data_IF_087256968051
#
_entry.id   IF_087256968051
#
_cell.length_a   1.000
_cell.length_b   1.000
_cell.length_c   1.000
_cell.angle_alpha   90.00
_cell.angle_beta   90.00
_cell.angle_gamma   90.00
#
_symmetry.space_group_name_H-M   'P 1'
#
loop_
_entity.id
_entity.type
_entity.pdbx_description
1 polymer ?
#
# COMPACT_ATOMS: atom_id res chain seq x y z
N UNK A 1 -17.66 -50.14 77.39
CA UNK A 1 -17.69 -50.86 76.55
C UNK A 1 -17.77 -50.62 75.29
N UNK A 2 -16.97 -49.80 74.90
CA UNK A 2 -16.85 -49.18 73.50
C UNK A 2 -17.34 -49.59 72.08
N UNK A 3 -17.87 -48.55 71.85
CA UNK A 3 -18.49 -48.96 69.90
C UNK A 3 -18.32 -47.63 69.71
N UNK A 4 -17.25 -47.79 68.33
CA UNK A 4 -16.63 -46.75 67.50
C UNK A 4 -17.36 -46.63 66.64
N UNK A 5 -17.74 -45.39 65.84
CA UNK A 5 -18.61 -45.14 64.88
C UNK A 5 -17.34 -44.23 64.00
N UNK A 6 -17.60 -45.22 62.82
CA UNK A 6 -16.59 -44.45 61.60
C UNK A 6 -17.70 -43.99 60.46
N UNK A 7 -17.49 -42.41 60.54
CA UNK A 7 -18.04 -41.90 59.57
C UNK A 7 -17.54 -41.72 57.84
N UNK A 8 -18.18 -42.08 56.74
CA UNK A 8 -17.74 -42.38 55.92
C UNK A 8 -17.29 -41.35 55.28
N UNK A 9 -16.41 -40.42 54.47
CA UNK A 9 -16.88 -39.05 53.60
C UNK A 9 -16.98 -39.37 52.20
N UNK A 10 -17.75 -39.35 51.91
CA UNK A 10 -17.43 -39.17 50.30
C UNK A 10 -17.91 -37.90 49.90
N UNK A 11 -16.64 -38.25 49.01
CA UNK A 11 -16.04 -36.48 48.65
C UNK A 11 -16.38 -36.35 46.98
N UNK A 12 -17.11 -35.50 46.72
CA UNK A 12 -18.18 -35.27 45.22
C UNK A 12 -17.00 -34.55 44.74
N UNK A 13 -16.07 -34.88 43.27
CA UNK A 13 -15.70 -34.78 42.91
C UNK A 13 -16.25 -34.07 41.27
N UNK A 14 -16.54 -32.70 41.83
CA UNK A 14 -16.89 -32.09 40.67
C UNK A 14 -16.01 -32.22 39.16
N UNK A 15 -16.58 -32.45 38.54
CA UNK A 15 -15.33 -32.37 37.21
C UNK A 15 -16.05 -31.04 36.69
N UNK A 16 -15.26 -29.53 36.32
CA UNK A 16 -15.59 -28.65 35.59
C UNK A 16 -15.54 -29.17 34.44
N UNK A 17 -16.24 -29.33 33.51
CA UNK A 17 -15.91 -29.50 31.98
C UNK A 17 -15.96 -27.87 31.61
N UNK A 18 -14.67 -27.61 31.31
CA UNK A 18 -14.34 -26.36 30.13
C UNK A 18 -14.82 -26.54 28.79
N UNK A 19 -15.96 -26.37 28.44
CA UNK A 19 -16.66 -26.09 26.83
C UNK A 19 -15.42 -24.88 25.91
N UNK A 20 -14.46 -25.60 25.52
CA UNK A 20 -13.74 -24.90 24.82
C UNK A 20 -14.65 -24.45 23.45
N UNK A 21 -14.91 -23.19 23.38
CA UNK A 21 -15.51 -22.74 22.31
C UNK A 21 -14.55 -22.48 21.15
N UNK A 22 -14.69 -23.64 20.17
CA UNK A 22 -13.93 -23.19 18.98
C UNK A 22 -13.99 -22.11 18.64
N UNK A 23 -13.01 -21.45 18.24
CA UNK A 23 -12.51 -19.90 18.03
C UNK A 23 -13.14 -20.30 16.69
N UNK A 24 -13.79 -19.21 16.03
CA UNK A 24 -14.23 -19.27 14.51
C UNK A 24 -12.82 -18.08 13.76
N UNK A 25 -11.68 -19.10 12.99
CA UNK A 25 -10.59 -19.08 12.83
C UNK A 25 -11.38 -18.23 11.28
N UNK A 26 -11.40 -17.12 11.58
CA UNK A 26 -12.33 -16.12 10.24
C UNK A 26 -10.43 -16.36 9.17
N UNK A 27 -11.15 -17.04 8.13
CA UNK A 27 -10.14 -17.19 7.26
C UNK A 27 -9.71 -15.85 7.00
N UNK A 28 -8.22 -15.42 7.39
CA UNK A 28 -7.53 -14.56 7.15
C UNK A 28 -7.57 -13.81 5.20
N UNK A 29 -7.40 -12.72 4.71
CA UNK A 29 -7.24 -12.67 3.59
C UNK A 29 -5.91 -12.83 3.21
N UNK A 30 -5.25 -13.26 1.91
CA UNK A 30 -4.08 -13.55 1.43
C UNK A 30 -3.57 -12.42 1.16
N UNK A 31 -2.47 -12.07 0.92
CA UNK A 31 -1.60 -11.27 -0.05
C UNK A 31 -0.77 -11.73 -0.97
N UNK A 32 -0.77 -11.11 -2.32
CA UNK A 32 0.75 -11.08 -3.30
C UNK A 32 1.35 -9.79 -2.78
N UNK A 33 2.90 -9.63 -3.23
CA UNK A 33 3.41 -8.53 -3.47
C UNK A 33 4.44 -8.97 -4.85
N UNK A 34 4.44 -8.02 -5.95
CA UNK A 34 5.24 -7.77 -6.97
C UNK A 34 5.43 -6.65 -7.03
N UNK A 35 7.08 -6.39 -7.19
CA UNK A 35 7.87 -5.23 -7.20
C UNK A 35 8.45 -5.20 -8.55
N UNK A 36 9.05 -4.46 -9.00
CA UNK A 36 9.80 -4.18 -10.09
C UNK A 36 10.53 -2.47 -10.77
N UNK A 37 11.23 -2.92 -11.18
CA UNK A 37 11.88 -1.68 -11.83
C UNK A 37 12.03 -1.28 -13.31
N UNK A 38 11.62 -0.23 -13.72
CA UNK A 38 11.52 0.34 -15.21
C UNK A 38 12.64 1.68 -15.47
N UNK A 39 13.89 1.38 -16.17
CA UNK A 39 14.87 0.30 -16.16
C UNK A 39 15.11 -0.28 -15.13
N UNK A 40 16.19 -1.10 -15.52
CA UNK A 40 16.56 -2.18 -14.19
C UNK A 40 17.74 -1.88 -14.25
N UNK A 41 18.61 -0.68 -14.01
CA UNK A 41 20.18 -0.01 -14.40
C UNK A 41 20.82 -0.02 -13.12
N UNK A 42 21.36 -0.36 -12.75
CA UNK A 42 22.43 -0.23 -11.64
C UNK A 42 22.61 1.10 -11.50
N UNK A 43 22.45 2.49 -10.53
CA UNK A 43 23.37 3.50 -11.08
C UNK A 43 22.14 4.50 -11.71
N UNK A 44 21.10 4.19 -12.32
CA UNK A 44 20.29 4.96 -13.02
C UNK A 44 19.03 5.07 -12.12
N UNK A 45 18.54 6.25 -12.54
CA UNK A 45 17.06 6.66 -12.56
C UNK A 45 15.95 5.77 -12.77
N UNK A 46 15.35 5.35 -12.35
CA UNK A 46 14.15 4.15 -12.52
C UNK A 46 12.86 4.81 -11.76
N UNK A 47 11.75 3.86 -12.42
CA UNK A 47 10.42 3.69 -11.80
C UNK A 47 9.91 2.71 -11.18
N UNK A 48 9.81 3.21 -10.21
CA UNK A 48 9.85 1.22 -9.03
C UNK A 48 8.06 1.52 -9.11
N UNK A 49 7.83 0.34 -9.17
CA UNK A 49 6.66 -0.44 -9.97
C UNK A 49 6.48 -1.61 -8.74
N UNK A 50 5.23 -1.26 -8.56
CA UNK A 50 4.66 -2.23 -7.49
C UNK A 50 2.63 -2.61 -7.90
N UNK A 51 2.98 -3.85 -7.27
CA UNK A 51 1.17 -4.97 -7.68
C UNK A 51 0.84 -5.33 -6.25
N UNK A 52 -0.09 -5.06 -5.84
CA UNK A 52 -0.46 -5.52 -4.40
C UNK A 52 -1.39 -6.22 -4.67
N UNK A 53 -2.14 -7.80 -4.53
CA UNK A 53 -3.43 -8.17 -4.82
C UNK A 53 -3.43 -8.58 -3.60
N UNK A 54 -5.15 -8.65 -3.22
CA UNK A 54 -5.36 -9.19 -1.92
C UNK A 54 -6.72 -10.22 -2.43
N UNK A 55 -6.41 -11.24 -1.99
CA UNK A 55 -7.72 -12.52 -2.24
C UNK A 55 -8.35 -12.66 -1.14
N UNK A 56 -9.53 -12.62 -1.22
CA UNK A 56 -10.43 -12.77 0.25
C UNK A 56 -10.24 -14.16 0.88
N UNK A 57 -10.61 -14.15 2.21
CA UNK A 57 -10.55 -15.33 2.76
C UNK A 57 -11.68 -16.40 2.55
N UNK A 58 -12.73 -16.53 3.50
CA UNK A 58 -13.67 -17.26 3.19
C UNK A 58 -15.03 -16.31 2.63
N UNK A 59 -14.78 -15.11 2.47
CA UNK A 59 -15.70 -13.99 2.50
C UNK A 59 -15.68 -13.97 0.49
N UNK A 60 -17.03 -13.22 -0.57
CA UNK A 60 -16.57 -13.38 -1.20
C UNK A 60 -16.13 -11.92 -2.29
N UNK A 61 -15.76 -11.10 -1.38
CA UNK A 61 -14.59 -10.09 -1.49
C UNK A 61 -13.66 -9.70 -0.55
N UNK A 62 -12.88 -9.12 -0.35
CA UNK A 62 -11.46 -9.09 0.48
C UNK A 62 -12.44 -8.23 1.96
N UNK A 63 -11.47 -8.36 3.45
CA UNK A 63 -12.63 -7.43 4.17
C UNK A 63 -11.53 -5.87 4.18
N UNK A 64 -12.57 -4.52 3.48
CA UNK A 64 -12.18 -3.43 3.84
C UNK A 64 -10.83 -2.83 4.27
N UNK A 65 -10.08 -2.40 3.62
CA UNK A 65 -8.29 -2.07 3.69
C UNK A 65 -8.45 -0.53 4.70
N UNK A 66 -7.97 -0.49 5.81
CA UNK A 66 -8.02 0.59 6.68
C UNK A 66 -6.65 1.30 6.43
N UNK A 67 -5.20 0.34 6.90
CA UNK A 67 -4.16 0.81 6.62
C UNK A 67 -3.04 -0.22 5.40
N UNK A 68 -1.70 0.41 4.98
CA UNK A 68 -1.15 0.00 4.26
C UNK A 68 0.07 0.38 4.41
N UNK A 69 1.55 -0.39 4.72
CA UNK A 69 2.67 -0.17 5.22
C UNK A 69 3.28 -0.79 3.72
N UNK A 70 4.11 -0.02 2.99
CA UNK A 70 4.88 -0.42 2.23
C UNK A 70 6.69 -0.28 2.28
N UNK A 71 7.38 -1.14 2.88
CA UNK A 71 8.59 -1.17 3.02
C UNK A 71 9.63 -1.28 1.80
N UNK A 72 10.45 -0.54 1.20
CA UNK A 72 11.16 -0.43 0.29
C UNK A 72 12.59 -0.51 0.52
N UNK A 73 13.33 -1.25 -0.30
CA UNK A 73 14.84 -1.85 -0.05
C UNK A 73 15.39 -0.38 0.37
N UNK A 74 16.90 -0.42 1.02
CA UNK A 74 17.97 0.15 1.45
C UNK A 74 18.35 0.74 0.37
N UNK A 75 18.85 1.97 -0.24
CA UNK A 75 19.42 2.58 -1.58
C UNK A 75 18.64 3.04 -2.08
N UNK A 76 17.29 2.76 -2.20
CA UNK A 76 16.39 3.77 -2.74
C UNK A 76 16.28 5.19 -1.54
N UNK A 77 16.19 6.22 -2.62
CA UNK A 77 15.87 7.29 -1.57
C UNK A 77 15.13 7.84 -2.36
N UNK A 78 13.64 8.11 -2.37
CA UNK A 78 12.38 8.57 -3.38
C UNK A 78 12.36 10.50 -2.98
N UNK A 79 13.03 10.68 -1.47
CA UNK A 79 13.68 12.25 -1.38
C UNK A 79 14.64 13.11 -1.99
N UNK A 80 15.72 11.86 -2.38
CA UNK A 80 16.52 12.12 -3.38
C UNK A 80 16.46 12.46 -4.71
N UNK A 81 15.23 12.00 -5.13
CA UNK A 81 14.62 11.54 -6.66
C UNK A 81 13.78 13.00 -7.05
N UNK A 82 14.29 13.55 -8.53
CA UNK A 82 14.21 14.44 -9.05
C UNK A 82 12.32 14.41 -9.29
N UNK A 83 11.90 13.65 -8.65
CA UNK A 83 10.07 13.74 -8.46
C UNK A 83 9.08 14.60 -7.62
N UNK A 84 8.39 15.41 -7.58
CA UNK A 84 7.58 15.77 -6.76
C UNK A 84 8.41 17.28 -6.64
N UNK A 85 8.98 17.68 -6.92
CA UNK A 85 9.55 18.75 -7.13
C UNK A 85 8.52 20.33 -6.57
N UNK A 86 7.63 20.33 -7.05
CA UNK A 86 6.07 20.83 -6.31
C UNK A 86 5.52 20.52 -5.65
N UNK A 87 4.43 21.36 -4.76
CA UNK A 87 3.57 20.44 -3.85
C UNK A 87 2.10 20.71 -3.60
N UNK A 88 1.25 19.84 -4.20
CA UNK A 88 -0.10 20.10 -4.25
C UNK A 88 -0.23 19.72 -3.19
N UNK A 89 -1.95 20.66 -2.78
CA UNK A 89 -2.87 20.46 -1.16
C UNK A 89 -3.80 19.56 -1.49
N UNK A 90 -4.28 19.19 -0.07
CA UNK A 90 -5.66 18.27 -0.01
C UNK A 90 -7.13 19.84 -0.64
N UNK A 91 -7.03 20.77 -0.45
CA UNK A 91 -7.46 21.53 -0.93
C UNK A 91 -7.62 21.82 -2.78
N UNK A 92 -6.99 21.58 -3.13
CA UNK A 92 -6.59 22.07 -4.42
C UNK A 92 -7.59 20.34 -5.21
N UNK A 93 -6.99 19.31 -4.44
CA UNK A 93 -7.51 18.04 -5.01
C UNK A 93 -8.94 17.94 -4.73
N UNK A 94 -9.73 18.82 -3.70
CA UNK A 94 -10.53 18.07 -3.20
C UNK A 94 -11.70 19.49 -4.09
N UNK A 95 -11.11 20.60 -4.43
CA UNK A 95 -11.95 21.51 -5.31
C UNK A 95 -11.77 21.15 -6.72
N UNK A 96 -10.74 20.66 -7.26
CA UNK A 96 -10.48 21.11 -8.59
C UNK A 96 -9.48 19.92 -9.56
N UNK A 97 -9.66 18.57 -8.36
CA UNK A 97 -8.94 17.49 -8.85
C UNK A 97 -7.46 17.69 -9.32
N UNK A 98 -6.67 16.47 -10.05
CA UNK A 98 -5.19 16.54 -10.19
C UNK A 98 -4.80 17.68 -11.42
N UNK A 99 -5.84 18.04 -12.11
CA UNK A 99 -5.44 18.53 -13.24
C UNK A 99 -5.35 20.03 -12.91
N UNK A 100 -5.31 20.77 -11.59
CA UNK A 100 -5.22 22.01 -10.83
C UNK A 100 -3.74 22.18 -9.92
N UNK A 101 -3.41 20.72 -9.99
CA UNK A 101 -2.04 20.66 -9.24
C UNK A 101 -1.04 21.08 -10.35
N UNK A 102 0.01 21.63 -9.66
CA UNK A 102 1.42 21.82 -10.37
C UNK A 102 1.80 19.96 -10.85
N UNK A 103 1.94 20.26 -12.64
CA UNK A 103 2.49 19.10 -13.22
C UNK A 103 3.83 18.47 -12.69
N UNK A 104 4.30 19.39 -12.16
CA UNK A 104 5.46 19.05 -11.43
C UNK A 104 5.29 18.41 -10.02
N UNK A 105 4.90 18.70 -9.68
CA UNK A 105 3.89 17.87 -8.18
C UNK A 105 3.72 16.15 -8.13
N UNK A 106 3.37 15.91 -9.53
CA UNK A 106 2.88 14.65 -9.64
C UNK A 106 4.49 13.90 -9.37
N UNK A 107 4.37 12.64 -8.82
CA UNK A 107 5.20 11.72 -8.47
C UNK A 107 4.94 10.40 -8.92
N UNK A 108 4.07 9.76 -9.50
CA UNK A 108 3.61 8.47 -9.96
C UNK A 108 2.28 8.69 -10.67
N UNK A 109 2.01 7.44 -11.12
CA UNK A 109 0.33 7.12 -11.56
C UNK A 109 0.25 5.17 -11.15
N UNK A 110 -1.35 5.56 -11.47
CA UNK A 110 -1.20 3.39 -11.08
C UNK A 110 -3.16 3.43 -11.33
N UNK A 111 -3.52 2.56 -10.74
CA UNK A 111 -4.70 2.05 -10.34
C UNK A 111 -4.91 0.96 -9.63
N UNK A 112 -6.25 1.01 -9.01
CA UNK A 112 -6.77 0.07 -8.36
C UNK A 112 -8.21 -0.62 -8.64
N UNK A 113 -8.61 -1.72 -7.95
CA UNK A 113 -9.54 -2.79 -8.26
C UNK A 113 -10.17 -2.72 -7.22
N UNK A 114 -11.59 -2.09 -7.14
CA UNK A 114 -12.40 -1.91 -5.94
C UNK A 114 -13.45 -2.76 -6.07
N UNK A 115 -13.69 -3.42 -5.08
CA UNK A 115 -14.75 -4.67 -4.96
C UNK A 115 -15.95 -3.77 -3.82
N UNK A 116 -16.98 -4.18 -4.38
CA UNK A 116 -18.46 -4.39 -3.52
C UNK A 116 -19.57 -4.97 -3.44
N UNK A 117 -20.57 -5.06 -2.65
CA UNK A 117 -21.30 -6.51 -2.92
C UNK A 117 -22.81 -5.26 -2.89
N UNK A 118 -23.68 -5.65 -3.86
CA UNK A 118 -24.78 -5.32 -4.52
C UNK A 118 -25.65 -6.46 -4.58
N UNK A 119 -26.80 -6.47 -3.77
CA UNK A 119 -27.95 -7.48 -3.73
C UNK A 119 -26.80 -9.19 -4.18
N UNK A 120 -25.99 -9.08 -3.18
CA UNK A 120 -24.99 -10.36 -2.99
C UNK A 120 -24.21 -10.54 -4.58
N UNK A 121 -24.32 -9.91 -4.88
CA UNK A 121 -23.53 -10.18 -6.36
C UNK A 121 -22.02 -8.99 -6.32
N UNK A 122 -20.77 -9.60 -6.55
CA UNK A 122 -19.31 -8.65 -6.40
C UNK A 122 -19.53 -7.82 -7.72
N UNK A 123 -19.38 -6.36 -7.66
CA UNK A 123 -19.08 -5.64 -8.38
C UNK A 123 -17.89 -4.96 -8.21
N UNK A 124 -16.99 -4.91 -9.64
CA UNK A 124 -15.90 -4.85 -9.55
C UNK A 124 -15.89 -3.20 -9.99
N UNK A 125 -15.30 -2.52 -9.39
CA UNK A 125 -14.47 -0.92 -10.41
C UNK A 125 -13.36 -0.68 -10.55
N UNK A 126 -12.84 0.32 -11.78
CA UNK A 126 -11.21 -0.07 -11.63
C UNK A 126 -11.41 1.79 -11.61
N UNK A 127 -10.79 2.19 -10.30
CA UNK A 127 -9.95 3.58 -10.09
C UNK A 127 -8.71 3.90 -10.30
N UNK A 128 -8.42 5.36 -10.75
CA UNK A 128 -7.26 5.55 -11.07
C UNK A 128 -6.54 6.04 -10.24
N UNK A 129 -5.15 5.97 -9.95
CA UNK A 129 -4.73 6.54 -8.59
C UNK A 129 -3.53 7.86 -9.77
N UNK A 130 -3.31 8.89 -8.56
CA UNK A 130 -2.40 10.01 -9.13
C UNK A 130 -1.64 10.19 -7.67
N UNK A 131 0.20 9.36 -7.39
CA UNK A 131 0.57 10.35 -6.50
C UNK A 131 1.12 11.95 -6.90
N UNK A 132 1.14 12.30 -5.77
CA UNK A 132 0.87 13.64 -5.80
C UNK A 132 2.60 14.09 -4.70
N UNK A 133 3.22 15.03 -4.84
CA UNK A 133 3.65 15.87 -3.87
C UNK A 133 3.09 16.26 -2.77
N UNK A 134 2.76 16.38 -1.35
CA UNK A 134 2.56 17.84 -0.62
C UNK A 134 3.40 18.35 0.43
N UNK A 135 3.24 19.49 0.91
CA UNK A 135 3.81 19.78 1.95
C UNK A 135 4.61 18.50 2.94
N UNK A 136 5.64 18.47 3.48
CA UNK A 136 6.13 17.60 4.22
C UNK A 136 5.40 17.85 5.89
N UNK A 137 5.41 17.04 6.70
CA UNK A 137 4.60 16.81 7.88
C UNK A 137 5.56 16.20 8.51
N UNK A 138 5.58 16.75 9.47
CA UNK A 138 6.87 17.11 10.85
C UNK A 138 8.20 16.13 10.48
N UNK A 139 8.39 17.30 9.37
CA UNK A 139 10.10 16.60 8.71
C UNK A 139 10.04 15.24 7.85
N UNK A 140 8.60 14.74 7.28
CA UNK A 140 8.90 13.69 6.38
C UNK A 140 8.24 14.05 5.14
N UNK A 141 8.94 13.30 3.82
CA UNK A 141 8.39 13.38 2.73
C UNK A 141 6.81 13.17 2.55
N UNK A 142 5.85 13.50 2.48
CA UNK A 142 4.00 13.20 2.19
C UNK A 142 3.71 13.82 0.89
N UNK A 143 2.98 12.43 0.36
CA UNK A 143 2.59 12.62 -0.97
C UNK A 143 1.00 12.02 -0.49
N UNK A 144 0.38 12.45 -1.15
CA UNK A 144 -1.54 12.53 -1.71
C UNK A 144 -1.22 11.79 -2.53
N UNK A 145 -2.48 10.56 -2.34
CA UNK A 145 -2.71 9.71 -3.50
C UNK A 145 -4.05 9.40 -3.89
N UNK A 146 -4.33 10.80 -4.61
CA UNK A 146 -5.61 11.49 -5.25
C UNK A 146 -6.19 9.59 -6.11
N UNK A 147 -7.43 9.18 -5.59
CA UNK A 147 -7.77 7.41 -6.22
C UNK A 147 -9.42 8.63 -6.87
N UNK A 148 -9.46 8.03 -8.06
CA UNK A 148 -11.07 8.84 -8.72
C UNK A 148 -11.46 7.54 -9.23
N UNK A 149 -12.58 7.08 -9.63
CA UNK A 149 -13.31 6.74 -10.40
C UNK A 149 -14.65 7.14 -10.77
N UNK A 150 -14.63 7.06 -12.61
CA UNK A 150 -15.87 7.66 -13.11
C UNK A 150 -17.37 6.65 -13.35
N UNK A 151 -16.57 5.56 -13.01
CA UNK A 151 -18.16 4.17 -13.46
C UNK A 151 -19.52 4.43 -12.39
N UNK A 152 -19.61 3.34 -12.05
CA UNK A 152 -21.53 3.81 -11.28
C UNK A 152 -21.53 4.83 -10.41
N UNK A 153 -20.42 5.07 -9.30
CA UNK A 153 -21.04 6.57 -8.41
C UNK A 153 -19.38 6.94 -8.43
N UNK A 154 -19.49 7.85 -9.27
CA UNK A 154 -17.82 8.93 -8.88
C UNK A 154 -17.84 9.25 -7.65
N UNK A 155 -16.13 8.46 -7.44
CA UNK A 155 -15.95 8.51 -5.92
C UNK A 155 -14.36 9.10 -5.90
N UNK A 156 -14.63 10.28 -5.24
CA UNK A 156 -12.80 10.69 -5.09
C UNK A 156 -12.51 10.69 -3.80
N UNK A 157 -11.27 10.33 -3.72
CA UNK A 157 -10.53 9.53 -2.31
C UNK A 157 -9.70 10.40 -2.46
N UNK A 158 -8.75 11.27 -1.10
CA UNK A 158 -7.54 11.88 -0.94
C UNK A 158 -6.45 10.63 0.06
N UNK A 159 -5.77 10.10 -0.26
CA UNK A 159 -4.85 9.14 0.97
C UNK A 159 -3.69 9.91 1.40
N UNK A 160 -3.17 10.02 2.28
CA UNK A 160 -2.25 10.25 2.77
C UNK A 160 -1.34 9.26 2.66
N UNK A 161 0.10 9.35 2.47
CA UNK A 161 1.14 8.89 2.64
C UNK A 161 2.18 9.41 2.89
N UNK A 162 2.78 8.66 4.54
CA UNK A 162 4.16 9.49 5.02
C UNK A 162 5.61 8.59 4.10
N UNK A 163 6.32 8.77 4.14
CA UNK A 163 7.76 8.06 4.11
C UNK A 163 8.28 8.26 5.28
N UNK A 164 8.34 7.08 5.98
CA UNK A 164 9.05 7.38 7.23
C UNK A 164 10.81 6.14 7.37
N UNK A 165 11.60 6.39 8.19
CA UNK A 165 12.27 5.55 8.20
C UNK A 165 12.19 4.17 8.29
N UNK A 166 12.72 3.04 8.31
CA UNK A 166 12.30 1.64 8.81
C UNK A 166 13.74 1.09 8.78
N UNK A 167 14.46 -0.06 9.52
CA UNK A 167 15.07 -0.84 9.77
C UNK A 167 15.22 -2.38 9.01
N UNK A 168 16.51 -2.72 9.30
CA UNK A 168 16.98 -3.93 8.36
C UNK A 168 17.54 -3.40 7.21
N UNK A 169 16.82 -4.52 5.93
CA UNK A 169 17.19 -4.03 4.77
C UNK A 169 16.53 -3.19 4.24
N UNK A 170 15.37 -2.52 4.96
CA UNK A 170 15.18 -1.60 4.27
C UNK A 170 15.10 -0.06 4.57
N UNK A 171 15.28 0.85 3.90
CA UNK A 171 15.36 2.17 3.96
C UNK A 171 14.63 2.84 4.64
N UNK A 172 13.46 2.57 4.02
CA UNK A 172 12.48 3.40 4.67
C UNK A 172 10.81 2.69 4.68
N UNK A 173 9.35 2.51 5.01
CA UNK A 173 7.96 2.21 4.61
C UNK A 173 7.69 3.41 4.18
N UNK A 174 6.15 3.37 3.21
CA UNK A 174 5.02 4.25 2.96
C UNK A 174 4.02 4.20 4.23
N UNK A 175 3.69 5.00 4.92
CA UNK A 175 2.54 4.52 6.11
C UNK A 175 1.25 4.95 4.95
N UNK A 176 0.25 4.54 4.83
CA UNK A 176 -0.71 5.10 4.27
C UNK A 176 -1.94 4.39 5.16
N UNK A 177 -2.46 5.12 5.70
CA UNK A 177 -4.43 5.55 6.05
C UNK A 177 -5.14 5.62 5.38
N UNK A 178 -6.08 4.25 5.63
CA UNK A 178 -7.15 4.00 4.48
C UNK A 178 -8.64 4.38 5.28
N UNK A 179 -9.67 5.10 4.54
CA UNK A 179 -10.50 5.38 5.52
C UNK A 179 -11.56 4.81 4.62
N UNK A 180 -12.40 4.01 6.05
CA UNK A 180 -13.73 3.09 5.40
C UNK A 180 -14.64 4.35 4.63
N UNK A 181 -14.80 3.75 2.87
CA UNK A 181 -15.41 4.30 2.15
C UNK A 181 -17.18 3.06 1.77
N UNK A 182 -18.15 3.91 2.20
CA UNK A 182 -19.59 3.26 1.39
C UNK A 182 -20.07 3.30 0.24
N UNK A 183 -19.98 2.42 -1.01
CA UNK A 183 -20.13 2.36 -2.14
C UNK A 183 -21.83 2.81 -2.01
N UNK A 184 -22.57 2.69 -1.01
CA UNK A 184 -24.28 3.15 -1.47
C UNK A 184 -24.79 3.32 0.42
N UNK A 185 -25.29 4.36 0.66
CA UNK A 185 -26.20 4.17 1.93
C UNK A 185 -26.65 2.85 2.41
N UNK A 186 -26.38 1.99 3.27
CA UNK A 186 -26.47 0.62 3.77
C UNK A 186 -26.10 -0.16 3.55
N UNK A 187 -24.73 -0.02 2.52
CA UNK A 187 -24.30 -0.88 2.07
C UNK A 187 -22.96 -1.12 2.89
N UNK A 188 -22.11 -2.17 2.52
CA UNK A 188 -21.11 -2.89 3.25
C UNK A 188 -19.91 -1.61 2.98
N UNK A 189 -18.45 -1.34 3.43
CA UNK A 189 -17.57 -0.27 3.07
C UNK A 189 -16.73 -1.30 1.37
N UNK A 190 -16.44 -0.51 0.64
CA UNK A 190 -15.68 -0.94 -0.27
C UNK A 190 -14.21 -1.45 -0.12
N UNK A 191 -14.06 -2.76 -0.60
CA UNK A 191 -13.22 -3.53 -0.52
C UNK A 191 -12.10 -2.84 -1.73
N UNK A 192 -10.96 -3.39 -1.27
CA UNK A 192 -9.42 -3.06 -2.40
C UNK A 192 -9.02 -4.80 -2.78
N UNK A 193 -9.37 -5.43 -3.88
CA UNK A 193 -8.46 -6.52 -4.81
C UNK A 193 -7.10 -6.42 -5.16
N UNK A 194 -6.82 -5.70 -5.41
CA UNK A 194 -5.79 -4.73 -6.20
C UNK A 194 -5.45 -3.65 -6.73
N UNK A 195 -3.84 -3.21 -6.45
CA UNK A 195 -3.49 -1.71 -6.51
C UNK A 195 -2.21 -1.92 -6.92
N UNK A 196 -2.28 -0.93 -8.62
CA UNK A 196 -1.01 -1.14 -9.10
C UNK A 196 -0.29 0.42 -8.86
N UNK A 197 0.60 0.92 -8.77
CA UNK A 197 1.52 1.93 -8.92
C UNK A 197 2.98 2.17 -9.47
N UNK A 198 3.00 2.93 -10.32
CA UNK A 198 4.86 3.29 -10.99
C UNK A 198 4.58 4.74 -10.09
N UNK A 199 5.56 4.82 -9.25
CA UNK A 199 6.43 5.94 -8.75
C UNK A 199 7.83 6.21 -9.41
N UNK A 200 7.94 7.08 -10.35
CA UNK A 200 9.15 7.46 -11.17
C UNK A 200 8.37 8.14 -12.60
N UNK A 201 9.69 8.08 -13.46
CA UNK A 201 9.63 8.89 -14.54
C UNK A 201 9.14 8.44 -15.59
N UNK A 202 7.91 6.70 -16.08
CA UNK A 202 8.01 6.58 -17.07
C UNK A 202 6.84 6.87 -17.65
N UNK A 203 6.00 7.49 -17.29
CA UNK A 203 5.18 8.47 -17.67
C UNK A 203 4.94 9.48 -17.39
N UNK A 204 5.41 10.30 -16.76
CA UNK A 204 5.89 11.96 -16.57
C UNK A 204 6.35 12.48 -17.09
N UNK A 205 6.00 13.52 -17.12
CA UNK A 205 6.59 15.23 -18.49
C UNK A 205 6.50 16.27 -17.68
N UNK A 206 7.30 16.82 -16.68
CA UNK A 206 7.59 18.34 -16.49
C UNK A 206 7.60 19.72 -17.18
N UNK A 207 7.52 20.20 -16.61
CA UNK A 207 7.67 21.77 -17.73
C UNK A 207 8.42 22.71 -16.78
N UNK A 208 9.58 23.45 -17.18
CA UNK A 208 9.89 24.20 -16.70
C UNK A 208 9.97 25.78 -17.75
N UNK A 209 10.19 26.81 -17.17
CA UNK A 209 10.50 28.17 -18.14
C UNK A 209 11.73 28.86 -18.05
N UNK A 210 12.59 28.30 -19.31
CA UNK A 210 13.89 28.86 -19.02
C UNK A 210 13.88 29.92 -20.54
N UNK A 211 14.48 31.38 -19.79
CA UNK A 211 14.58 32.37 -20.82
C UNK A 211 13.13 32.59 -21.36
N UNK A 212 12.19 32.22 -20.77
CA UNK A 212 10.56 32.96 -21.36
C UNK A 212 10.04 31.89 -22.24
N UNK A 213 10.83 30.73 -22.68
CA UNK A 213 10.43 29.57 -22.90
C UNK A 213 10.09 28.41 -21.83
N UNK A 214 8.60 27.34 -22.37
CA UNK A 214 8.44 26.27 -22.13
C UNK A 214 9.19 25.47 -22.40
N UNK A 215 9.88 24.53 -21.71
CA UNK A 215 10.30 23.37 -21.87
C UNK A 215 9.88 22.57 -20.97
N UNK A 216 9.77 21.25 -21.66
CA UNK A 216 9.30 20.02 -21.27
C UNK A 216 10.91 18.90 -20.97
N UNK A 217 10.43 18.34 -20.38
CA UNK A 217 11.89 17.00 -20.16
C UNK A 217 11.10 16.38 -19.16
N UNK A 218 11.13 14.70 -18.72
CA UNK A 218 11.19 14.17 -18.39
C UNK A 218 11.71 13.99 -16.77
N UNK A 219 11.35 13.98 -15.57
CA UNK A 219 11.98 13.88 -14.64
C UNK A 219 13.10 13.25 -14.28
N UNK A 220 14.32 13.13 -13.33
CA UNK A 220 14.95 12.19 -12.63
C UNK A 220 14.43 11.47 -11.68
N UNK A 221 14.26 9.87 -11.77
CA UNK A 221 13.37 8.77 -10.83
C UNK A 221 14.07 8.77 -10.05
N UNK A 222 13.79 8.21 -8.99
CA UNK A 222 14.34 7.33 -7.97
C UNK A 222 15.60 6.44 -8.46
N UNK A 223 16.49 6.69 -7.72
CA UNK A 223 18.51 6.39 -8.11
C UNK A 223 18.08 4.71 -7.36
N UNK A 224 18.76 3.95 -8.86
CA UNK A 224 19.25 2.37 -8.07
C UNK A 224 20.41 2.50 -7.81
N UNK A 225 20.36 2.04 -6.47
CA UNK A 225 22.17 1.80 -5.94
C UNK A 225 23.53 1.38 -6.90
N UNK A 226 24.24 1.70 -6.77
CA UNK A 226 25.19 1.85 -7.88
C UNK A 226 25.83 -0.12 -7.85
N UNK A 227 25.91 -0.44 -6.64
CA UNK A 227 25.72 -2.21 -6.31
C UNK A 227 24.56 -2.65 -5.79
N UNK A 228 24.25 -3.48 -6.48
CA UNK A 228 23.15 -5.25 -6.03
C UNK A 228 22.95 -5.00 -4.99
N UNK A 229 22.40 -5.15 -3.65
CA UNK A 229 22.50 -5.77 -2.23
C UNK A 229 22.10 -7.55 -2.64
N UNK A 230 22.95 -8.09 -1.54
CA UNK A 230 22.85 -9.75 -1.64
C UNK A 230 21.49 -10.11 -1.13
N UNK A 231 20.90 -11.14 -2.29
CA UNK A 231 19.64 -11.26 -2.12
C UNK A 231 18.58 -10.23 -3.17
N UNK A 232 19.43 -9.53 -3.83
CA UNK A 232 18.12 -8.25 -4.95
C UNK A 232 17.71 -7.43 -3.61
N UNK A 233 16.56 -6.82 -4.05
CA UNK A 233 16.29 -5.35 -3.42
C UNK A 233 14.36 -5.68 -2.48
N UNK A 234 15.02 -6.45 -1.89
CA UNK A 234 13.89 -6.43 -0.59
C UNK A 234 12.02 -5.23 -0.93
N UNK A 235 10.98 -5.73 -0.73
CA UNK A 235 10.03 -5.37 -0.72
C UNK A 235 9.12 -5.60 0.40
N UNK A 236 8.54 -5.26 1.06
CA UNK A 236 7.34 -5.58 1.66
C UNK A 236 6.28 -5.25 1.93
N UNK A 237 4.96 -6.10 1.95
CA UNK A 237 3.74 -4.99 2.60
C UNK A 237 2.92 -5.49 3.51
N UNK A 238 2.93 -4.63 4.39
CA UNK A 238 1.63 -5.03 5.51
C UNK A 238 0.35 -4.34 5.80
N UNK A 239 -0.81 -5.13 5.35
CA UNK A 239 -2.39 -4.61 5.24
C UNK A 239 -3.29 -4.58 6.25
N UNK A 240 -3.94 -3.29 7.05
CA UNK A 240 -4.50 -4.20 8.20
C UNK A 240 -5.84 -3.56 7.35
N UNK A 241 -6.73 -4.05 7.86
CA UNK A 241 -8.32 -4.73 7.86
C UNK A 241 -9.40 -4.09 8.36
N UNK A 242 -10.58 -3.40 8.23
CA UNK A 242 -11.83 -3.23 9.00
C UNK A 242 -11.89 -4.36 10.01
N UNK A 243 -11.79 -5.68 9.89
CA UNK A 243 -12.44 -6.50 10.63
C UNK A 243 -11.15 -7.16 11.53
N UNK A 244 -9.81 -6.12 11.94
CA UNK A 244 -8.71 -6.55 12.95
C UNK A 244 -8.03 -7.10 12.27
N UNK A 245 -7.90 -7.87 10.97
CA UNK A 245 -7.10 -9.26 10.68
C UNK A 245 -6.07 -8.11 9.79
N UNK A 246 -4.69 -8.72 9.76
CA UNK A 246 -3.53 -7.95 9.22
C UNK A 246 -3.29 -9.22 8.25
N UNK A 247 -2.80 -8.90 6.99
CA UNK A 247 -1.75 -9.59 6.24
C UNK A 247 -0.41 -9.45 5.60
N UNK A 248 0.43 -9.81 5.62
CA UNK A 248 1.86 -9.75 4.88
C UNK A 248 2.14 -10.14 3.86
N UNK A 249 3.02 -9.72 2.75
CA UNK A 249 3.31 -10.33 1.67
C UNK A 249 4.96 -9.50 1.73
N UNK A 250 5.91 -10.40 1.05
CA UNK A 250 7.36 -9.72 0.30
C UNK A 250 7.99 -10.21 -1.02
N UNK A 251 8.67 -9.83 -1.18
CA UNK A 251 9.36 -10.17 -2.22
C UNK A 251 10.51 -9.44 -2.89
N UNK A 252 11.54 -9.99 -3.46
CA UNK A 252 12.75 -9.44 -3.81
C UNK A 252 12.76 -9.23 -5.55
N UNK A 253 13.47 -7.81 -5.79
CA UNK A 253 13.45 -7.73 -7.04
C UNK A 253 14.67 -8.42 -7.25
N UNK A 254 14.94 -9.21 -8.18
CA UNK A 254 16.50 -9.82 -8.64
C UNK A 254 17.34 -8.58 -9.25
N UNK A 255 19.28 -8.91 -8.83
CA UNK A 255 19.52 -7.64 -9.35
C UNK A 255 19.52 -7.83 -11.24
N UNK A 256 20.08 -6.86 -11.29
CA UNK A 256 19.65 -6.73 -12.95
C UNK A 256 21.19 -7.55 -13.39
N UNK A 257 21.02 -8.15 -14.67
CA UNK A 257 22.16 -9.15 -15.14
C UNK A 257 23.44 -7.70 -15.19
N UNK A 258 24.59 -7.93 -14.85
CA UNK A 258 25.99 -7.04 -14.97
C UNK A 258 25.97 -7.47 -16.47
N UNK A 259 25.99 -6.34 -17.35
CA UNK A 259 26.60 -6.25 -18.33
C UNK A 259 27.76 -6.71 -18.69
N UNK A 260 27.93 -7.69 -19.68
CA UNK A 260 29.21 -8.03 -19.35
C UNK A 260 29.64 -7.41 -20.33
N UNK A 261 31.16 -7.01 -19.56
CA UNK A 261 32.00 -6.36 -20.46
C UNK A 261 32.58 -6.40 -21.67
N UNK A 262 32.25 -6.43 -22.88
CA UNK A 262 32.79 -6.56 -24.34
C UNK A 262 33.70 -6.13 -23.77
N UNK A 263 35.48 -6.98 -23.63
CA UNK A 263 36.47 -6.73 -23.96
C UNK A 263 36.79 -7.01 -25.42
#
# INVERSE_FOLDING_TARGET
MSARNLASLVGLCAASAFAFAPACAFAVPSVTLHAGFNPERLGKSTTVNLRIRVAPGAEPIPPPLTEAEVRYPAGLDPQLSGLGIEACTVATLETAGVGACPPDSVMGEGQAIAEFLIAHRVVRELAQITAVRTTEQEGHLTMLMYVYDETAVSAQLILTGRLLPAGGPFAGLLDIQVPLLKSLPGTPDVSVAEIQLGLGPETLTYSETIAGKLVHYIPEGIALPKRCPPGGFPFAVTLGFANGAHAQAGTAVPCPPSAARHL
#
